data_IF_241054020433
#
_entry.id   IF_241054020433
#
_cell.length_a   1.000
_cell.length_b   1.000
_cell.length_c   1.000
_cell.angle_alpha   90.00
_cell.angle_beta   90.00
_cell.angle_gamma   90.00
#
_symmetry.space_group_name_H-M   'P 1'
#
loop_
_entity.id
_entity.type
_entity.pdbx_description
1 polymer ?
#
# COMPACT_ATOMS: atom_id res chain seq x y z
N UNK A 1 -7.10 -0.34 -2.06
CA UNK A 1 -8.23 0.16 -1.43
C UNK A 1 -8.48 1.36 -1.32
N UNK A 2 -9.70 1.79 -0.75
CA UNK A 2 -10.12 3.15 -0.99
C UNK A 2 -9.99 4.20 0.31
N UNK A 3 -9.65 4.89 0.63
CA UNK A 3 -9.48 5.69 1.39
C UNK A 3 -10.37 5.61 2.70
N UNK A 4 -10.27 4.88 3.78
CA UNK A 4 -10.74 4.76 4.78
C UNK A 4 -11.46 5.68 5.69
N UNK A 5 -12.79 6.33 6.28
CA UNK A 5 -13.66 6.71 6.41
C UNK A 5 -13.56 6.96 8.09
N UNK A 6 -12.27 6.50 8.30
CA UNK A 6 -12.02 6.92 10.11
C UNK A 6 -10.20 7.54 9.99
N UNK A 7 -9.93 8.06 8.44
CA UNK A 7 -8.31 8.22 8.40
C UNK A 7 -8.56 9.52 8.29
N UNK A 8 -7.57 10.10 9.13
CA UNK A 8 -7.93 12.19 9.95
C UNK A 8 -6.40 12.39 9.31
N UNK A 9 -6.43 13.38 8.85
CA UNK A 9 -4.86 14.24 8.32
C UNK A 9 -5.13 15.44 9.53
N UNK A 10 -3.91 15.32 10.20
CA UNK A 10 -3.99 16.92 10.91
C UNK A 10 -2.57 17.52 10.87
N UNK A 11 -2.66 18.79 9.66
CA UNK A 11 -1.80 19.77 9.43
C UNK A 11 -1.78 20.58 10.55
N UNK A 12 -0.33 21.32 11.49
CA UNK A 12 0.07 21.36 12.13
C UNK A 12 1.26 22.26 11.46
N UNK A 13 0.84 23.62 10.91
CA UNK A 13 2.14 24.27 10.10
C UNK A 13 2.71 23.42 9.01
N UNK A 14 3.92 22.92 9.38
CA UNK A 14 4.76 22.12 7.87
C UNK A 14 4.64 20.95 8.00
N UNK A 15 4.01 20.32 9.68
CA UNK A 15 4.02 19.00 9.60
C UNK A 15 2.46 18.33 9.80
N UNK A 16 2.55 17.30 8.71
CA UNK A 16 1.63 16.46 8.60
C UNK A 16 1.72 15.14 9.39
N UNK A 17 0.29 14.98 10.32
CA UNK A 17 0.40 14.02 10.85
C UNK A 17 -0.94 12.75 10.34
N UNK A 18 -0.97 11.91 10.22
CA UNK A 18 -2.07 11.01 9.60
C UNK A 18 -2.53 9.59 10.84
N UNK A 19 -3.51 9.76 11.54
CA UNK A 19 -4.25 8.76 12.39
C UNK A 19 -5.83 8.73 12.17
N UNK A 20 -6.26 8.14 13.29
CA UNK A 20 -7.53 7.81 13.74
C UNK A 20 -8.04 8.33 15.22
N UNK A 21 -9.23 8.22 15.40
CA UNK A 21 -9.90 8.63 16.52
C UNK A 21 -10.06 6.98 17.44
N UNK A 22 -9.43 6.53 18.66
CA UNK A 22 -9.98 5.42 19.39
C UNK A 22 -10.08 5.83 20.42
N UNK A 23 -11.40 5.77 21.04
CA UNK A 23 -11.95 6.27 22.58
C UNK A 23 -11.05 7.76 22.85
N UNK A 24 -11.56 8.79 22.07
CA UNK A 24 -11.31 10.08 22.03
C UNK A 24 -9.68 10.58 21.92
N UNK A 25 -8.78 9.28 21.78
CA UNK A 25 -7.21 9.43 21.95
C UNK A 25 -6.95 9.09 19.88
N UNK A 26 -6.38 10.15 19.53
CA UNK A 26 -5.92 10.10 17.76
C UNK A 26 -4.25 9.14 18.05
N UNK A 27 -4.66 8.71 17.51
CA UNK A 27 -3.68 7.28 17.42
C UNK A 27 -2.97 7.20 15.63
N UNK A 28 -1.72 7.03 15.50
CA UNK A 28 -1.13 6.67 14.48
C UNK A 28 -1.90 5.78 13.70
N UNK A 29 -2.14 5.68 11.88
CA UNK A 29 -2.56 4.94 11.12
C UNK A 29 -1.76 3.54 10.99
N UNK A 30 -2.75 2.56 10.78
CA UNK A 30 -2.51 1.52 10.58
C UNK A 30 -1.31 0.92 9.45
N UNK A 31 -0.28 0.38 9.99
CA UNK A 31 0.95 0.21 8.35
C UNK A 31 0.26 -1.08 7.76
N UNK A 32 1.38 -1.12 6.69
CA UNK A 32 1.04 -2.09 5.50
C UNK A 32 0.47 -3.08 5.51
N UNK A 33 1.76 -4.12 6.59
CA UNK A 33 1.46 -5.38 7.44
C UNK A 33 0.32 -5.46 8.09
N UNK A 34 -0.36 -4.57 8.64
CA UNK A 34 -1.49 -4.44 9.50
C UNK A 34 -2.65 -3.99 8.37
N UNK A 35 -2.53 -3.54 7.72
CA UNK A 35 -3.61 -3.20 6.57
C UNK A 35 -3.73 -4.38 5.24
N UNK A 36 -2.89 -5.20 5.87
CA UNK A 36 -2.75 -6.67 4.85
C UNK A 36 -4.16 -7.77 5.02
N UNK A 37 -4.15 -7.55 6.68
CA UNK A 37 -5.64 -8.08 7.46
C UNK A 37 -6.76 -7.73 7.08
N UNK A 38 -7.60 -8.20 6.19
CA UNK A 38 -9.47 -7.41 5.79
C UNK A 38 -9.49 -7.30 7.51
N UNK A 39 -10.17 -8.12 8.07
CA UNK A 39 -10.44 -7.73 9.44
C UNK A 39 -9.89 -6.20 10.38
N UNK A 40 -9.11 -5.98 10.26
CA UNK A 40 -8.76 -4.41 10.32
C UNK A 40 -9.44 -3.08 9.40
N UNK A 41 -9.40 -3.22 8.07
CA UNK A 41 -10.10 -2.25 7.52
C UNK A 41 -11.62 -2.55 6.87
N UNK A 42 -11.91 -3.59 6.49
CA UNK A 42 -13.39 -4.11 5.92
C UNK A 42 -14.60 -3.28 6.55
N UNK A 43 -14.22 -2.67 7.65
CA UNK A 43 -15.70 -1.88 8.15
C UNK A 43 -15.41 -0.57 8.00
N UNK A 44 -14.47 0.34 7.66
CA UNK A 44 -14.33 1.41 7.45
C UNK A 44 -13.77 1.86 5.58
N UNK A 45 -13.74 0.61 4.61
CA UNK A 45 -13.09 0.66 3.46
C UNK A 45 -13.61 -0.21 2.65
N UNK A 46 -13.11 -0.35 1.46
CA UNK A 46 -13.72 -1.05 0.55
C UNK A 46 -12.45 -1.43 -0.65
N UNK A 47 -12.32 -2.56 -0.81
CA UNK A 47 -11.55 -3.02 -2.32
C UNK A 47 -11.69 -2.06 -3.38
N UNK A 48 -10.85 -1.90 -4.48
CA UNK A 48 -11.53 -0.96 -5.38
C UNK A 48 -11.25 -2.93 -6.41
N UNK A 49 -10.19 -3.38 -6.01
CA UNK A 49 -10.06 -4.61 -6.89
C UNK A 49 -8.83 -5.31 -6.45
N UNK A 50 -8.95 -6.35 -6.27
CA UNK A 50 -7.80 -7.91 -6.17
C UNK A 50 -6.64 -7.76 -7.28
N UNK A 51 -5.69 -7.60 -6.48
CA UNK A 51 -3.94 -7.65 -7.58
C UNK A 51 -2.99 -8.51 -6.56
N UNK A 52 -1.90 -8.78 -7.25
CA UNK A 52 -0.45 -9.47 -6.68
C UNK A 52 0.21 -8.46 -5.72
N UNK A 53 0.48 -8.43 -4.81
CA UNK A 53 1.40 -7.74 -3.86
C UNK A 53 2.58 -6.75 -4.62
N UNK A 54 2.89 -7.50 -5.49
CA UNK A 54 4.14 -6.78 -6.43
C UNK A 54 2.79 -5.88 -7.42
N UNK A 55 2.15 -5.92 -7.96
CA UNK A 55 1.16 -5.14 -8.91
C UNK A 55 0.39 -4.01 -7.94
N UNK A 56 0.26 -3.67 -6.57
CA UNK A 56 -0.31 -3.29 -5.63
C UNK A 56 0.95 -2.32 -5.17
N UNK A 57 1.88 -2.91 -4.99
CA UNK A 57 2.85 -2.32 -4.29
C UNK A 57 3.64 -1.22 -5.86
N UNK A 58 3.79 -1.71 -6.51
CA UNK A 58 4.12 -0.93 -7.72
C UNK A 58 3.12 0.66 -7.85
N UNK A 59 1.96 0.20 -8.32
CA UNK A 59 0.60 0.93 -8.36
C UNK A 59 0.82 2.11 -7.26
N UNK A 60 1.14 1.90 -5.79
CA UNK A 60 0.84 2.78 -4.85
C UNK A 60 2.22 3.69 -4.92
N UNK A 61 3.41 2.95 -5.33
CA UNK A 61 4.50 3.70 -5.40
C UNK A 61 4.51 5.16 -6.52
N UNK A 62 4.14 4.95 -7.50
CA UNK A 62 3.74 5.88 -8.71
C UNK A 62 2.58 6.45 -8.35
N UNK A 63 1.45 5.55 -7.50
CA UNK A 63 0.58 6.60 -6.95
C UNK A 63 -0.64 7.25 -8.10
N UNK A 64 -0.94 5.82 -9.02
CA UNK A 64 -1.31 5.39 -9.95
C UNK A 64 -1.30 4.31 -10.89
N UNK A 65 -2.29 3.52 -11.29
CA UNK A 65 -2.06 2.80 -12.63
C UNK A 65 -3.84 2.71 -13.64
N UNK A 66 -3.68 2.24 -14.75
CA UNK A 66 -4.74 1.81 -15.33
C UNK A 66 -5.19 0.33 -14.92
N UNK A 67 -6.09 0.00 -14.20
CA UNK A 67 -6.32 -1.05 -14.39
C UNK A 67 -7.34 -1.98 -15.30
N UNK A 68 -6.72 -3.54 -15.51
CA UNK A 68 -7.55 -4.13 -16.55
C UNK A 68 -8.00 -5.90 -15.39
N UNK A 69 -8.77 -5.66 -15.65
CA UNK A 69 -9.79 -7.37 -15.05
C UNK A 69 -10.44 -7.79 -16.13
N UNK A 70 -10.30 -9.09 -16.30
CA UNK A 70 -11.18 -9.88 -17.37
C UNK A 70 -12.64 -9.27 -17.32
N UNK A 71 -13.32 -9.62 -18.54
CA UNK A 71 -14.77 -8.49 -18.99
C UNK A 71 -14.76 -7.21 -18.22
N UNK A 72 -13.91 -6.78 -17.78
CA UNK A 72 -14.19 -4.86 -17.51
C UNK A 72 -13.84 -4.12 -18.37
N UNK A 73 -14.23 -2.93 -18.47
CA UNK A 73 -13.45 -1.75 -19.60
C UNK A 73 -12.42 -1.28 -18.71
N UNK A 74 -11.05 -1.37 -19.04
CA UNK A 74 -10.19 -0.72 -18.44
C UNK A 74 -10.44 0.58 -17.60
N UNK A 75 -9.82 0.74 -15.98
CA UNK A 75 -10.14 1.75 -15.40
C UNK A 75 -9.20 2.42 -14.59
N UNK A 76 -8.74 3.55 -14.52
CA UNK A 76 -7.87 4.08 -13.70
C UNK A 76 -7.79 4.31 -12.35
N UNK A 77 -7.24 3.77 -11.49
CA UNK A 77 -6.97 4.21 -10.14
C UNK A 77 -5.58 5.54 -9.88
N UNK A 78 -6.34 6.12 -8.95
CA UNK A 78 -5.10 7.34 -8.54
C UNK A 78 -5.27 7.40 -7.40
N UNK A 79 -4.13 8.21 -6.61
CA UNK A 79 -4.03 8.66 -5.60
C UNK A 79 -5.43 9.35 -5.07
N UNK A 80 -4.91 8.63 -3.62
CA UNK A 80 -6.20 9.74 -2.72
C UNK A 80 -5.43 10.09 -1.46
N UNK A 81 -4.53 9.54 -1.02
CA UNK A 81 -4.37 9.91 0.84
C UNK A 81 -3.12 8.40 1.31
N UNK A 82 -2.56 8.55 1.79
CA UNK A 82 -1.54 8.16 2.68
C UNK A 82 -1.94 7.43 4.20
N UNK A 83 -1.34 6.33 4.46
CA UNK A 83 -1.59 6.33 5.97
C UNK A 83 -0.25 7.38 7.04
N UNK A 84 0.31 7.95 6.24
CA UNK A 84 1.26 8.82 7.12
C UNK A 84 2.44 8.34 7.80
N UNK A 85 2.87 6.88 7.16
CA UNK A 85 4.51 6.36 7.45
C UNK A 85 5.08 6.58 6.34
N UNK A 86 7.00 6.56 6.98
CA UNK A 86 7.50 6.81 6.17
C UNK A 86 7.54 5.66 5.13
N UNK A 87 8.22 6.06 3.95
CA UNK A 87 8.97 4.84 3.40
C UNK A 87 10.00 3.85 3.76
N UNK A 88 9.95 2.92 3.54
CA UNK A 88 10.97 1.86 3.64
C UNK A 88 10.88 0.97 2.46
N UNK A 89 12.13 0.84 1.80
CA UNK A 89 12.73 0.62 0.56
C UNK A 89 12.37 -1.28 0.63
N UNK A 90 11.97 -1.96 -0.34
CA UNK A 90 12.53 -3.44 -0.14
C UNK A 90 13.79 -3.84 -0.41
N UNK A 91 14.67 -2.96 -0.94
CA UNK A 91 16.10 -3.48 -1.82
C UNK A 91 16.95 -3.77 -1.00
N UNK A 92 17.19 -3.59 0.33
CA UNK A 92 17.62 -3.86 1.59
C UNK A 92 17.63 -5.45 1.69
N UNK A 93 16.56 -5.74 2.24
CA UNK A 93 15.84 -7.20 2.26
C UNK A 93 15.84 -7.61 0.91
N UNK A 94 16.04 -7.24 -0.22
CA UNK A 94 16.13 -8.05 -1.20
C UNK A 94 17.06 -8.25 -2.40
N UNK A 95 18.31 -7.87 -1.83
CA UNK A 95 19.92 -7.67 -1.63
C UNK A 95 20.58 -9.12 -2.00
N UNK A 96 20.44 -9.52 -3.65
CA UNK A 96 20.99 -10.86 -3.62
C UNK A 96 19.79 -11.63 -3.69
N UNK A 97 18.71 -11.43 -4.22
CA UNK A 97 17.47 -12.37 -3.89
C UNK A 97 16.61 -11.69 -5.50
N UNK A 98 16.72 -10.46 -5.49
CA UNK A 98 16.19 -10.11 -7.02
C UNK A 98 16.93 -8.96 -7.66
N UNK A 99 17.68 -9.44 -8.88
CA UNK A 99 18.35 -8.49 -9.80
C UNK A 99 18.16 -7.06 -9.43
N UNK A 100 16.73 -6.76 -9.55
CA UNK A 100 16.39 -5.46 -9.19
C UNK A 100 15.17 -5.16 -8.75
N UNK A 101 14.94 -3.65 -8.13
CA UNK A 101 13.53 -3.39 -7.82
C UNK A 101 12.72 -2.92 -8.92
N UNK A 102 13.25 -2.65 -10.46
CA UNK A 102 12.48 -1.98 -11.50
C UNK A 102 11.06 -2.98 -11.80
N UNK A 103 10.35 -2.61 -12.51
CA UNK A 103 8.86 -3.59 -12.50
C UNK A 103 8.69 -4.49 -13.08
N UNK A 104 9.66 -4.65 -14.10
CA UNK A 104 9.69 -6.23 -14.87
C UNK A 104 10.66 -6.93 -14.09
N UNK A 105 11.41 -6.88 -13.25
CA UNK A 105 12.44 -7.96 -12.79
C UNK A 105 11.76 -7.91 -11.11
N UNK A 106 10.95 -7.21 -10.78
CA UNK A 106 10.29 -7.74 -9.17
C UNK A 106 9.08 -8.38 -9.72
N UNK A 107 8.45 -8.03 -10.44
CA UNK A 107 7.47 -9.03 -11.29
C UNK A 107 7.67 -10.29 -11.82
N UNK A 108 9.21 -10.42 -11.96
CA UNK A 108 9.45 -11.92 -12.46
C UNK A 108 10.34 -12.46 -11.22
N UNK A 109 10.88 -11.82 -10.26
CA UNK A 109 11.64 -12.23 -9.10
C UNK A 109 10.39 -13.12 -7.92
N UNK A 110 9.03 -12.28 -8.17
CA UNK A 110 8.17 -12.63 -7.04
C UNK A 110 7.38 -14.07 -7.14
N UNK A 111 7.98 -14.73 -8.57
CA UNK A 111 7.28 -15.56 -8.88
C UNK A 111 8.41 -17.02 -9.07
N UNK A 112 9.50 -16.64 -8.37
CA UNK A 112 10.80 -17.23 -8.18
C UNK A 112 11.34 -17.53 -6.78
N UNK A 113 10.61 -15.77 -5.76
CA UNK A 113 11.29 -16.12 -4.29
C UNK A 113 9.88 -14.87 -3.59
N UNK A 114 8.81 -15.80 -3.98
CA UNK A 114 7.25 -15.26 -3.48
C UNK A 114 7.28 -14.94 -1.99
N UNK A 115 7.58 -15.62 -1.13
CA UNK A 115 7.88 -15.31 0.44
C UNK A 115 8.94 -14.05 0.75
N UNK A 116 9.97 -14.30 -0.22
CA UNK A 116 10.90 -12.62 0.51
C UNK A 116 10.46 -11.61 -0.14
N UNK A 117 9.98 -11.63 -1.48
CA UNK A 117 8.98 -10.69 -2.15
C UNK A 117 7.96 -10.22 -1.20
N UNK A 118 7.18 -10.53 -1.05
CA UNK A 118 5.94 -10.49 -0.38
C UNK A 118 6.40 -9.76 1.09
N UNK A 119 7.07 -10.62 2.03
CA UNK A 119 7.89 -9.84 3.50
C UNK A 119 8.34 -8.79 3.15
N UNK A 120 9.35 -8.72 2.40
CA UNK A 120 10.29 -7.51 2.03
C UNK A 120 8.91 -5.98 1.45
N UNK A 121 8.33 -6.68 0.94
CA UNK A 121 7.07 -5.89 0.79
C UNK A 121 6.39 -4.72 1.65
N UNK A 122 6.02 -6.31 2.51
CA UNK A 122 5.07 -5.88 3.94
C UNK A 122 6.16 -4.99 5.01
N UNK A 123 6.98 -5.13 4.78
CA UNK A 123 7.97 -4.51 5.66
C UNK A 123 8.08 -2.94 5.79
N UNK A 124 7.96 -2.66 4.35
CA UNK A 124 7.51 -1.13 3.95
C UNK A 124 6.11 -0.35 4.50
N UNK A 125 5.89 0.00 5.82
CA UNK A 125 5.21 0.71 6.60
C UNK A 125 4.03 1.67 5.96
N UNK A 126 4.69 1.77 5.04
CA UNK A 126 3.86 3.11 4.18
C UNK A 126 2.69 2.55 3.41
N UNK A 127 1.55 2.69 3.48
CA UNK A 127 0.37 2.28 2.41
C UNK A 127 -0.27 3.53 1.75
N UNK A 128 -0.73 3.25 0.55
CA UNK A 128 -0.85 4.36 -0.31
C UNK A 128 -2.66 3.76 -0.55
N UNK A 129 -3.50 4.70 -0.40
CA UNK A 129 -5.28 4.61 -0.41
C UNK A 129 -5.33 4.96 -1.97
N UNK A 130 -6.55 4.79 -2.55
CA UNK A 130 -6.57 5.30 -4.08
C UNK A 130 -7.70 5.08 -4.28
N UNK A 131 -8.39 6.02 -5.44
CA UNK A 131 -9.54 6.34 -5.98
C UNK A 131 -9.86 5.59 -7.43
#
# INVERSE_FOLDING_TARGET
>A
METPSDLIVKKDGNKKSVGKIINEVFVPYETREELSHTSVWKKRSKAIVYVKIVDLHLAQLEGSALVKVPDHIPFRITYSEDNGKEYQSPAESLKGICSSLIPSDLKSCILKYPKEVEMAILKNPRYIFLN
#
